data_IF_412430519381
#
_entry.id   IF_412430519381
#
_cell.length_a   1.000
_cell.length_b   1.000
_cell.length_c   1.000
_cell.angle_alpha   90.00
_cell.angle_beta   90.00
_cell.angle_gamma   90.00
#
_symmetry.space_group_name_H-M   'P 1'
#
loop_
_entity.id
_entity.type
_entity.pdbx_description
1 polymer ?
#
# COMPACT_ATOMS: atom_id res chain seq x y z
N UNK A 1 16.40 -22.12 -3.64
CA UNK A 1 16.36 -21.13 -1.69
C UNK A 1 15.26 -20.40 -2.16
N UNK A 2 14.08 -20.43 -2.23
CA UNK A 2 12.70 -19.35 -2.46
C UNK A 2 13.00 -18.03 -1.83
N UNK A 3 14.06 -17.13 -3.10
CA UNK A 3 14.14 -15.80 -2.56
C UNK A 3 12.88 -15.04 -2.03
N UNK A 4 12.38 -14.75 -1.15
CA UNK A 4 10.99 -13.76 -0.71
C UNK A 4 11.52 -12.95 -1.15
N UNK A 5 10.89 -12.57 -2.50
CA UNK A 5 11.06 -11.42 -3.73
C UNK A 5 10.12 -9.82 -2.48
N UNK A 6 11.60 -9.36 -2.00
CA UNK A 6 10.99 -7.88 -1.24
C UNK A 6 9.68 -7.21 -2.14
N UNK A 7 8.57 -7.20 -1.85
CA UNK A 7 7.48 -6.55 -2.75
C UNK A 7 8.53 -5.14 -3.13
N UNK A 8 8.80 -4.37 -3.71
CA UNK A 8 8.53 -2.97 -4.00
C UNK A 8 7.51 -2.29 -4.28
N UNK A 9 7.74 -1.07 -3.57
CA UNK A 9 6.38 0.04 -3.62
C UNK A 9 6.33 0.18 -5.33
N UNK A 10 5.23 -0.13 -6.17
CA UNK A 10 5.11 1.00 -7.56
C UNK A 10 5.67 2.50 -6.85
N UNK A 11 5.18 3.10 -6.36
CA UNK A 11 5.19 4.43 -6.11
C UNK A 11 6.61 5.23 -5.58
N UNK A 12 6.84 4.38 -4.85
CA UNK A 12 8.45 4.62 -4.17
C UNK A 12 9.61 4.22 -4.11
N UNK A 13 9.27 2.74 -4.71
CA UNK A 13 10.49 2.04 -5.01
C UNK A 13 11.24 1.12 -3.52
N UNK A 14 10.41 1.79 -2.63
CA UNK A 14 10.58 1.19 -1.11
C UNK A 14 10.63 -0.04 -1.08
N UNK A 15 11.11 -1.24 -0.59
CA UNK A 15 11.13 -2.55 -0.05
C UNK A 15 10.11 -2.41 1.17
N UNK A 16 9.31 -2.87 1.08
CA UNK A 16 8.52 -3.45 1.79
C UNK A 16 7.38 -4.63 1.71
N UNK A 17 7.16 -5.34 2.89
CA UNK A 17 6.38 -6.97 3.10
C UNK A 17 5.07 -6.54 2.90
N UNK A 18 4.56 -6.58 1.64
CA UNK A 18 3.11 -6.89 1.59
C UNK A 18 2.75 -8.23 2.21
N UNK A 19 2.15 -8.29 3.15
CA UNK A 19 1.19 -9.70 3.65
C UNK A 19 0.09 -9.59 3.07
N UNK A 20 -0.34 -9.73 1.77
CA UNK A 20 -1.92 -9.78 1.30
C UNK A 20 -2.25 -11.08 1.86
N UNK A 21 -1.80 -12.09 2.22
CA UNK A 21 -1.96 -13.46 2.43
C UNK A 21 -2.40 -13.24 4.08
N UNK A 22 -1.92 -12.28 4.49
CA UNK A 22 -2.36 -11.96 6.49
C UNK A 22 -2.31 -10.47 6.52
N UNK A 23 -3.22 -9.92 5.96
CA UNK A 23 -3.84 -8.90 6.25
C UNK A 23 -4.04 -7.67 7.47
N UNK A 24 -4.11 -9.14 8.41
CA UNK A 24 -3.71 -8.56 9.87
C UNK A 24 -2.26 -7.91 9.98
N UNK A 25 -1.52 -8.15 9.43
CA UNK A 25 -0.09 -8.34 9.97
C UNK A 25 0.68 -7.17 8.40
N UNK A 26 -0.11 -6.74 7.37
CA UNK A 26 -0.22 -5.79 6.42
C UNK A 26 0.37 -4.53 6.91
N UNK A 27 1.59 -3.80 6.60
CA UNK A 27 1.62 -2.75 6.43
C UNK A 27 0.46 -1.39 6.22
N UNK A 28 -0.25 -1.60 5.55
CA UNK A 28 -1.50 -1.25 5.41
C UNK A 28 -2.45 -1.23 5.80
N UNK A 29 -2.73 -2.19 6.91
CA UNK A 29 -3.76 -2.39 8.24
C UNK A 29 -3.52 -1.26 8.72
N UNK A 30 -2.28 -0.84 9.27
CA UNK A 30 -2.22 -0.04 10.24
C UNK A 30 -2.31 1.56 9.93
N UNK A 31 -2.95 1.80 8.67
CA UNK A 31 -3.14 3.09 7.98
C UNK A 31 -4.81 3.01 7.68
N UNK A 32 -5.37 3.63 8.13
CA UNK A 32 -7.09 3.89 7.79
C UNK A 32 -6.78 4.50 6.20
N UNK A 33 -7.20 3.36 5.26
CA UNK A 33 -7.72 4.14 3.69
C UNK A 33 -8.89 3.77 3.77
N UNK A 34 -9.63 4.77 3.01
CA UNK A 34 -10.82 5.36 2.69
C UNK A 34 -10.85 4.53 1.24
N UNK A 35 -12.25 4.39 1.14
CA UNK A 35 -12.85 3.48 -0.08
C UNK A 35 -12.15 4.29 -1.09
N UNK A 36 -12.34 5.76 -1.53
CA UNK A 36 -12.14 6.27 -2.54
C UNK A 36 -10.19 6.27 -2.75
N UNK A 37 -9.52 6.35 -1.72
CA UNK A 37 -8.14 5.98 -2.17
C UNK A 37 -7.94 4.62 -2.02
N UNK A 38 -8.48 3.48 -1.72
CA UNK A 38 -8.33 2.19 -2.31
C UNK A 38 -9.05 1.91 -3.60
N UNK A 39 -9.82 2.67 -4.09
CA UNK A 39 -10.11 2.63 -5.85
C UNK A 39 -9.44 2.98 -6.51
N UNK A 40 -8.57 4.21 -6.11
CA UNK A 40 -7.47 4.87 -7.10
C UNK A 40 -6.59 3.77 -6.63
N UNK A 41 -5.82 3.15 -5.57
CA UNK A 41 -4.81 1.75 -5.49
C UNK A 41 -5.05 1.20 -6.52
N UNK A 42 -6.27 0.30 -6.82
CA UNK A 42 -6.70 -0.25 -7.79
C UNK A 42 -6.98 -0.03 -9.16
N UNK A 43 -7.14 1.20 -8.87
CA UNK A 43 -7.31 1.81 -10.46
C UNK A 43 -5.96 2.08 -11.61
N UNK A 44 -4.95 3.12 -10.42
CA UNK A 44 -3.98 3.17 -10.56
C UNK A 44 -2.74 2.50 -10.29
N UNK A 45 -2.64 1.87 -9.40
CA UNK A 45 -1.44 1.03 -9.20
C UNK A 45 -1.71 -0.33 -9.57
N UNK A 46 -2.88 -1.06 -9.24
CA UNK A 46 -2.97 -2.34 -9.16
C UNK A 46 -2.37 -3.26 -8.46
N UNK A 47 -1.62 -2.59 -7.33
CA UNK A 47 -0.77 -3.35 -6.37
C UNK A 47 -0.37 -2.95 -5.36
N UNK A 48 0.02 -3.28 -4.42
CA UNK A 48 -0.12 -2.84 -2.67
C UNK A 48 0.86 -1.57 -2.54
N UNK A 49 0.54 -0.92 -2.01
CA UNK A 49 1.72 0.08 -1.66
C UNK A 49 2.04 0.29 -0.28
N UNK A 50 3.22 0.75 0.19
CA UNK A 50 3.90 0.68 1.70
C UNK A 50 2.97 2.16 2.35
N UNK A 51 2.97 1.49 3.30
CA UNK A 51 2.38 2.61 4.40
C UNK A 51 2.73 3.79 4.78
N UNK A 52 3.94 4.11 3.93
CA UNK A 52 4.20 5.89 3.48
C UNK A 52 3.39 6.38 2.55
N UNK A 53 3.32 5.88 1.20
CA UNK A 53 2.88 5.94 -0.22
C UNK A 53 1.12 5.92 0.37
N UNK A 54 0.62 4.91 1.14
CA UNK A 54 -0.52 5.00 1.23
C UNK A 54 -1.46 6.72 2.55
N UNK A 55 0.24 6.92 3.72
CA UNK A 55 -0.48 8.17 4.28
C UNK A 55 -0.39 9.08 3.57
N UNK A 56 0.43 9.22 2.64
CA UNK A 56 0.93 10.60 1.37
C UNK A 56 -0.72 10.55 0.59
N UNK A 57 -1.27 9.27 0.22
CA UNK A 57 -2.04 9.52 -0.29
C UNK A 57 -3.25 9.99 0.23
N UNK A 58 -3.81 9.37 1.33
CA UNK A 58 -4.94 9.64 2.29
C UNK A 58 -5.01 11.06 2.47
N UNK A 59 -3.47 11.27 2.92
CA UNK A 59 -3.41 12.74 3.41
C UNK A 59 -3.97 14.17 2.37
N UNK A 60 -3.62 13.72 0.49
CA UNK A 60 -3.99 14.43 -0.26
C UNK A 60 -5.42 14.17 -0.81
N UNK A 61 -6.23 12.95 -0.41
CA UNK A 61 -7.43 12.93 -0.82
C UNK A 61 -8.24 13.31 0.16
N UNK A 62 -8.05 13.14 1.38
CA UNK A 62 -8.72 13.77 2.85
C UNK A 62 -8.90 15.25 3.04
N UNK A 63 -7.89 15.61 1.96
CA UNK A 63 -8.50 17.48 2.26
C UNK A 63 -9.19 17.82 0.72
N UNK A 64 -9.84 16.95 -0.15
CA UNK A 64 -10.30 16.89 -1.34
C UNK A 64 -11.96 17.46 -0.69
#
# INVERSE_FOLDING_TARGET
>A
MPAHEPKNCPRCGTAFECRVGNIERCQCQVVTIPEEVADELQTEYGDCLCADCLKELVSETAEA
#
